data_IF_654943847338
#
_entry.id   IF_654943847338
#
_cell.length_a   1.000
_cell.length_b   1.000
_cell.length_c   1.000
_cell.angle_alpha   90.00
_cell.angle_beta   90.00
_cell.angle_gamma   90.00
#
_symmetry.space_group_name_H-M   'P 1'
#
loop_
_entity.id
_entity.type
_entity.pdbx_description
1 polymer ?
#
# COMPACT_ATOMS: atom_id res chain seq x y z
N UNK A 1 -15.79 -16.74 11.33
CA UNK A 1 -14.65 -16.25 11.91
C UNK A 1 -14.70 -16.62 13.74
N UNK A 2 -14.13 -17.66 13.78
CA UNK A 2 -13.56 -18.16 15.27
C UNK A 2 -12.61 -17.32 15.92
N UNK A 3 -12.51 -17.47 17.07
CA UNK A 3 -10.92 -16.85 17.89
C UNK A 3 -9.79 -17.41 17.70
N UNK A 4 -10.14 -18.79 17.30
CA UNK A 4 -8.90 -19.60 17.16
C UNK A 4 -8.62 -19.37 15.71
N UNK A 5 -9.19 -19.07 14.93
CA UNK A 5 -8.88 -18.66 13.66
C UNK A 5 -8.06 -17.34 13.78
N UNK A 6 -7.89 -15.85 14.45
CA UNK A 6 -7.70 -15.28 14.14
C UNK A 6 -6.67 -15.37 15.48
N UNK A 7 -6.48 -15.98 16.12
CA UNK A 7 -5.13 -16.34 17.06
C UNK A 7 -3.96 -17.22 16.43
N UNK A 8 -4.42 -18.20 15.13
CA UNK A 8 -3.55 -18.90 14.76
C UNK A 8 -3.04 -17.62 13.09
N UNK A 9 -4.27 -16.99 13.07
CA UNK A 9 -3.63 -16.05 11.65
C UNK A 9 -2.35 -15.13 12.69
N UNK A 10 -2.74 -14.56 13.44
CA UNK A 10 -1.71 -13.69 14.33
C UNK A 10 -0.20 -14.65 14.92
N UNK A 11 -0.31 -15.76 15.26
CA UNK A 11 0.59 -16.53 15.68
C UNK A 11 1.63 -16.92 14.14
N UNK A 12 1.13 -17.65 13.61
CA UNK A 12 1.40 -17.72 11.82
C UNK A 12 2.08 -16.15 11.31
N UNK A 13 1.27 -15.21 11.23
CA UNK A 13 2.34 -13.70 11.12
C UNK A 13 3.46 -13.09 11.87
N UNK A 14 3.34 -13.47 13.09
CA UNK A 14 4.46 -13.12 13.68
C UNK A 14 5.63 -14.12 14.31
N UNK A 15 5.15 -15.45 13.45
CA UNK A 15 6.60 -16.53 13.25
C UNK A 15 7.14 -16.17 11.89
N UNK A 16 6.14 -15.66 10.72
CA UNK A 16 6.96 -15.37 9.43
C UNK A 16 7.75 -13.95 9.47
N UNK A 17 7.33 -13.42 10.13
CA UNK A 17 7.86 -11.78 10.61
C UNK A 17 9.25 -12.26 11.34
N UNK A 18 9.18 -13.02 12.38
CA UNK A 18 10.48 -13.35 13.04
C UNK A 18 11.57 -14.18 12.21
N UNK A 19 11.39 -14.87 11.33
CA UNK A 19 11.86 -16.11 10.34
C UNK A 19 13.64 -14.77 9.88
N UNK A 20 13.04 -13.60 9.52
CA UNK A 20 13.72 -12.43 8.88
C UNK A 20 14.96 -12.54 9.94
N UNK A 21 14.80 -11.90 11.28
CA UNK A 21 15.80 -11.84 12.65
C UNK A 21 16.38 -13.18 12.83
N UNK A 22 15.45 -14.25 12.92
CA UNK A 22 16.19 -15.60 13.70
C UNK A 22 17.22 -16.70 12.64
N UNK A 23 16.96 -16.17 11.27
CA UNK A 23 18.08 -16.56 10.25
C UNK A 23 18.79 -15.91 10.18
N UNK A 24 18.99 -14.50 9.74
CA UNK A 24 19.58 -13.43 9.39
C UNK A 24 20.91 -13.46 10.72
N UNK A 25 19.83 -13.19 11.59
CA UNK A 25 20.63 -12.95 12.98
C UNK A 25 21.42 -11.29 12.89
N UNK A 26 22.51 -11.36 13.60
CA UNK A 26 23.41 -9.87 13.33
C UNK A 26 24.91 -10.56 12.55
N UNK A 27 24.06 -11.37 11.24
CA UNK A 27 25.15 -10.99 10.02
C UNK A 27 25.06 -9.92 9.00
N UNK A 28 26.35 -9.38 8.68
CA UNK A 28 26.60 -8.48 7.79
C UNK A 28 25.79 -8.50 6.56
N UNK A 29 24.99 -7.89 5.98
CA UNK A 29 24.22 -7.70 5.02
C UNK A 29 24.65 -7.04 3.87
N UNK A 30 25.50 -7.31 2.89
CA UNK A 30 25.75 -6.27 2.04
C UNK A 30 25.45 -5.17 1.35
N UNK A 31 26.26 -4.49 1.37
CA UNK A 31 25.38 -2.91 1.12
C UNK A 31 24.57 -2.58 0.09
N UNK A 32 24.52 -3.22 -0.82
CA UNK A 32 23.77 -3.52 -2.21
C UNK A 32 22.67 -4.29 -1.71
N UNK A 33 22.29 -5.02 -1.29
CA UNK A 33 20.98 -5.61 -0.66
C UNK A 33 20.33 -4.60 0.45
N UNK A 34 20.97 -4.00 1.52
CA UNK A 34 20.25 -3.63 2.12
C UNK A 34 20.04 -2.00 1.94
N UNK A 35 20.69 -1.32 0.90
CA UNK A 35 20.05 -0.04 0.23
C UNK A 35 18.53 -0.79 -0.67
N UNK A 36 18.23 -2.25 -1.54
CA UNK A 36 17.51 -2.75 -1.85
C UNK A 36 16.12 -2.70 -0.39
N UNK A 37 16.35 -3.40 0.76
CA UNK A 37 15.73 -3.35 1.54
C UNK A 37 15.20 -2.23 2.24
N UNK A 38 15.69 -0.98 2.37
CA UNK A 38 15.20 0.08 2.45
C UNK A 38 14.41 0.60 1.50
N UNK A 39 14.62 0.72 0.40
CA UNK A 39 13.65 1.03 -0.73
C UNK A 39 12.21 0.21 -0.78
N UNK A 40 12.71 -1.27 -0.54
CA UNK A 40 11.29 -2.09 -0.24
C UNK A 40 9.93 -1.38 0.03
N UNK A 41 9.80 -0.75 0.98
CA UNK A 41 8.45 -0.20 1.73
C UNK A 41 7.97 0.49 0.21
N UNK A 42 8.77 1.54 -0.57
CA UNK A 42 8.09 2.29 -1.26
C UNK A 42 6.83 1.65 -2.49
N UNK A 43 8.00 0.72 -3.60
CA UNK A 43 7.22 -0.12 -4.70
C UNK A 43 6.59 -1.04 -3.69
N UNK A 44 6.42 -1.62 -2.86
CA UNK A 44 5.64 -2.34 -2.00
C UNK A 44 4.10 -1.72 -1.91
N UNK A 45 4.27 -0.71 -1.59
CA UNK A 45 3.19 0.61 -1.48
C UNK A 45 2.41 0.80 -2.53
N UNK A 46 3.38 1.02 -3.28
CA UNK A 46 2.96 1.80 -4.78
C UNK A 46 2.32 0.60 -5.33
N UNK A 47 2.88 -0.68 -5.78
CA UNK A 47 1.96 -2.23 -5.57
C UNK A 47 0.31 -2.22 -4.87
N UNK A 48 0.47 -2.07 -3.83
CA UNK A 48 -0.43 -2.24 -2.80
C UNK A 48 -1.62 -1.22 -3.71
N UNK A 49 -1.18 0.13 -3.34
CA UNK A 49 -2.06 1.22 -4.14
C UNK A 49 -2.87 0.73 -6.32
N UNK A 50 -2.31 0.42 -6.22
CA UNK A 50 -1.88 -0.17 -7.67
C UNK A 50 -3.35 -1.23 -7.44
N UNK A 51 -3.35 -2.43 -6.90
CA UNK A 51 -3.84 -3.34 -6.80
C UNK A 51 -5.21 -2.95 -6.63
N UNK A 52 -5.23 -1.80 -5.05
CA UNK A 52 -6.70 -1.46 -4.83
C UNK A 52 -7.47 -0.55 -5.18
N UNK A 53 -6.54 -0.15 -6.54
CA UNK A 53 -7.16 0.54 -7.11
C UNK A 53 -7.64 -0.22 -8.69
N UNK A 54 -7.15 -1.01 -9.08
CA UNK A 54 -7.19 -1.31 -10.61
C UNK A 54 -8.69 -2.47 -10.12
N UNK A 55 -8.13 -3.29 -8.88
CA UNK A 55 -9.05 -4.36 -8.10
C UNK A 55 -10.19 -4.20 -7.46
N UNK A 56 -11.45 -4.57 -7.75
CA UNK A 56 -12.34 -4.48 -6.51
C UNK A 56 -12.94 -5.93 -6.36
N UNK A 57 -12.83 -6.54 -5.56
CA UNK A 57 -13.74 -7.99 -5.73
C UNK A 57 -13.46 -9.00 -6.51
N UNK A 58 -12.45 -8.97 -7.34
CA UNK A 58 -11.93 -9.71 -8.57
C UNK A 58 -12.83 -9.54 -9.58
N UNK A 59 -13.23 -8.20 -9.68
CA UNK A 59 -13.82 -7.43 -11.10
C UNK A 59 -12.89 -6.29 -11.36
N UNK A 60 -12.45 -6.37 -12.48
CA UNK A 60 -12.13 -5.08 -12.98
C UNK A 60 -13.04 -4.30 -13.49
N UNK A 61 -13.09 -3.41 -12.33
CA UNK A 61 -14.10 -2.28 -12.50
C UNK A 61 -13.04 -0.93 -12.73
N UNK A 62 -13.30 0.17 -13.53
CA UNK A 62 -12.82 1.17 -13.40
C UNK A 62 -13.36 1.98 -12.35
N UNK A 63 -13.09 1.97 -10.68
CA UNK A 63 -13.82 2.48 -9.91
C UNK A 63 -13.20 4.23 -10.07
N UNK A 64 -14.47 5.45 -9.63
CA UNK A 64 -13.78 6.41 -8.87
C UNK A 64 -12.48 6.52 -8.66
N UNK A 65 -11.95 5.32 -7.55
CA UNK A 65 -10.46 5.53 -7.20
C UNK A 65 -9.30 6.05 -8.40
N UNK A 66 -9.28 5.41 -9.49
CA UNK A 66 -8.30 6.18 -10.60
C UNK A 66 -8.33 7.09 -11.12
N UNK A 67 -9.48 7.70 -11.02
CA UNK A 67 -9.59 9.66 -11.87
C UNK A 67 -9.33 9.79 -10.52
N UNK A 68 -9.57 9.49 -8.99
CA UNK A 68 -9.03 10.85 -7.76
C UNK A 68 -7.47 10.42 -7.56
N UNK A 69 -7.00 9.24 -8.32
CA UNK A 69 -5.57 8.87 -7.96
C UNK A 69 -5.11 9.90 -9.02
N UNK A 70 -5.40 10.07 -10.23
CA UNK A 70 -4.55 10.57 -11.31
C UNK A 70 -5.18 12.21 -10.95
N UNK A 71 -5.61 12.68 -10.28
CA UNK A 71 -5.79 14.17 -9.49
C UNK A 71 -4.39 14.22 -8.70
N UNK A 72 -4.45 13.10 -7.39
CA UNK A 72 -3.51 13.34 -6.44
C UNK A 72 -2.02 13.36 -7.26
N UNK A 73 -2.22 12.51 -7.84
CA UNK A 73 -0.15 12.49 -8.63
C UNK A 73 -0.46 13.61 -9.39
N UNK A 74 -1.67 14.43 -10.06
CA UNK A 74 -1.13 15.53 -10.59
C UNK A 74 -0.49 16.80 -9.73
N UNK A 75 -1.39 16.82 -8.54
CA UNK A 75 -1.12 18.06 -7.93
C UNK A 75 0.03 17.41 -6.95
N UNK A 76 -0.08 16.70 -6.69
CA UNK A 76 1.68 16.41 -6.08
C UNK A 76 2.58 16.75 -6.98
N UNK A 77 2.91 16.68 -8.32
CA UNK A 77 3.23 16.91 -9.98
C UNK A 77 3.74 18.54 -9.55
N UNK A 78 2.51 19.52 -9.28
CA UNK A 78 2.63 20.64 -9.12
C UNK A 78 3.03 21.21 -7.54
N UNK A 79 3.61 20.14 -6.83
CA UNK A 79 3.85 20.41 -5.03
C UNK A 79 3.27 21.27 -4.47
N UNK A 80 1.82 20.68 -4.96
CA UNK A 80 0.73 21.62 -3.71
C UNK A 80 0.86 20.97 -2.22
N UNK A 81 -0.12 21.99 -1.35
CA UNK A 81 -0.10 21.12 -0.18
C UNK A 81 -0.40 20.30 0.02
N UNK A 82 -0.46 19.63 1.18
CA UNK A 82 -1.22 17.96 1.11
C UNK A 82 -1.89 17.65 1.20
N UNK A 83 -2.87 18.83 1.94
CA UNK A 83 -3.92 19.13 2.21
C UNK A 83 -4.97 19.20 1.28
N UNK A 84 -4.37 20.29 0.39
CA UNK A 84 -5.10 20.62 -1.04
C UNK A 84 -5.22 18.93 -1.85
N UNK A 85 -4.37 18.26 -1.48
CA UNK A 85 -4.34 16.50 -2.45
C UNK A 85 -5.14 15.90 -1.89
N UNK A 86 -5.64 15.64 -0.84
CA UNK A 86 -6.24 14.82 0.14
C UNK A 86 -7.45 15.48 -0.25
N UNK A 87 -7.71 16.22 -0.52
CA UNK A 87 -9.34 17.31 -0.80
C UNK A 87 -9.88 17.48 -1.64
N UNK A 88 -8.84 17.44 -2.73
CA UNK A 88 -9.17 17.01 -4.27
C UNK A 88 -9.45 15.74 -4.52
N UNK A 89 -8.71 14.90 -4.08
CA UNK A 89 -8.57 13.52 -4.32
C UNK A 89 -9.70 12.88 -3.57
N UNK A 90 -10.32 13.23 -2.72
CA UNK A 90 -11.71 12.99 -1.87
C UNK A 90 -12.77 13.37 -2.24
N UNK A 91 -12.47 14.84 -2.69
CA UNK A 91 -13.79 15.12 -3.92
C UNK A 91 -14.16 14.79 -4.85
N UNK A 92 -13.24 14.29 -5.75
CA UNK A 92 -13.18 13.55 -7.09
C UNK A 92 -13.70 12.12 -6.90
N UNK A 93 -13.62 11.61 -6.11
CA UNK A 93 -14.02 9.91 -5.47
C UNK A 93 -15.56 9.82 -5.43
N UNK A 94 -15.69 11.20 -4.20
CA UNK A 94 -17.22 11.48 -4.03
C UNK A 94 -17.92 12.05 -4.91
N UNK A 95 -17.53 12.89 -5.68
CA UNK A 95 -18.68 13.13 -6.89
C UNK A 95 -18.73 11.81 -8.27
N UNK A 96 -17.89 11.44 -8.21
CA UNK A 96 -17.86 10.13 -9.01
C UNK A 96 -18.57 9.23 -8.57
N UNK A 97 -18.84 8.77 -7.66
CA UNK A 97 -20.36 8.03 -6.84
C UNK A 97 -21.14 8.82 -6.34
N UNK A 98 -20.92 9.87 -6.54
CA UNK A 98 -22.60 10.25 -6.68
C UNK A 98 -23.35 10.17 -7.63
N UNK A 99 -22.64 9.95 -8.88
CA UNK A 99 -23.49 10.28 -10.49
C UNK A 99 -23.58 8.76 -10.82
#
# INVERSE_FOLDING_TARGET
>A
MTWGAILGLALVSYLFKAVGPVLIGARPIPDGTRALLDLAAVPLLAALILVQTVSTDGSYSVDARLPALGVAALLIWRRAPFLVVILAAAATAATLRLV
#
